data_IF_340199165424
#
_entry.id   IF_340199165424
#
_cell.length_a   1.000
_cell.length_b   1.000
_cell.length_c   1.000
_cell.angle_alpha   90.00
_cell.angle_beta   90.00
_cell.angle_gamma   90.00
#
_symmetry.space_group_name_H-M   'P 1'
#
loop_
_entity.id
_entity.type
_entity.pdbx_description
1 polymer ?
#
# COMPACT_ATOMS: atom_id res chain seq x y z
N UNK A 1 3.05 -17.13 -25.54
CA UNK A 1 2.32 -16.34 -25.44
C UNK A 1 2.84 -15.43 -25.03
N UNK A 2 2.69 -13.89 -25.45
CA UNK A 2 3.83 -13.00 -25.41
C UNK A 2 4.26 -12.38 -24.38
N UNK A 3 5.34 -12.79 -24.08
CA UNK A 3 6.77 -12.18 -23.24
C UNK A 3 6.77 -10.48 -23.01
N UNK A 4 6.53 -10.36 -21.90
CA UNK A 4 6.37 -8.90 -21.38
C UNK A 4 7.32 -8.42 -21.13
N UNK A 5 8.64 -7.89 -21.77
CA UNK A 5 9.77 -7.09 -20.94
C UNK A 5 10.05 -5.89 -20.27
N UNK A 6 9.80 -6.12 -19.08
CA UNK A 6 9.75 -4.74 -17.92
C UNK A 6 11.48 -4.41 -18.20
N UNK A 7 11.34 -3.56 -19.12
CA UNK A 7 12.64 -2.83 -19.46
C UNK A 7 13.24 -1.89 -18.25
N UNK A 8 14.97 -2.69 -18.23
CA UNK A 8 15.75 -1.65 -16.87
C UNK A 8 15.25 0.01 -16.52
N UNK A 9 14.84 0.57 -15.27
CA UNK A 9 15.21 1.88 -14.95
C UNK A 9 15.48 2.02 -13.48
N UNK A 10 16.71 2.40 -13.71
CA UNK A 10 17.75 2.74 -12.60
C UNK A 10 17.46 3.96 -12.79
N UNK A 11 16.55 4.51 -11.55
CA UNK A 11 17.03 5.73 -11.27
C UNK A 11 17.27 5.89 -9.27
N UNK A 12 18.24 7.09 -9.73
CA UNK A 12 18.95 7.90 -8.05
C UNK A 12 18.04 8.18 -7.46
N UNK A 13 17.58 8.30 -6.59
CA UNK A 13 17.28 9.51 -5.85
C UNK A 13 18.45 10.22 -4.82
N UNK A 14 18.46 11.50 -5.08
CA UNK A 14 19.31 12.34 -4.67
C UNK A 14 18.60 12.87 -3.24
N UNK A 15 19.08 12.67 -1.76
CA UNK A 15 18.45 13.48 -0.55
C UNK A 15 18.60 14.57 -0.48
N UNK A 16 17.61 15.63 -0.71
CA UNK A 16 17.81 16.87 -0.26
C UNK A 16 17.35 16.85 1.53
N UNK A 17 17.63 17.27 2.44
CA UNK A 17 17.09 17.73 3.79
C UNK A 17 16.61 18.93 3.54
N UNK A 18 15.32 19.27 3.75
CA UNK A 18 15.27 21.15 5.11
C UNK A 18 15.92 21.64 5.19
N UNK A 19 15.22 22.63 5.08
CA UNK A 19 15.28 23.92 6.59
C UNK A 19 14.37 24.93 6.01
N UNK A 20 13.96 25.49 7.39
CA UNK A 20 13.21 26.72 8.06
C UNK A 20 12.37 28.19 6.71
N UNK A 21 11.64 28.54 7.73
CA UNK A 21 11.66 29.75 8.31
C UNK A 21 10.17 30.30 8.89
N UNK A 22 9.94 30.66 10.43
CA UNK A 22 8.94 31.25 10.47
C UNK A 22 9.01 32.78 10.69
N UNK A 23 8.17 33.07 10.30
CA UNK A 23 7.85 34.96 10.25
C UNK A 23 6.84 35.61 10.52
N UNK A 24 6.86 36.25 11.63
CA UNK A 24 5.54 36.77 12.20
C UNK A 24 4.91 38.18 12.01
N UNK A 25 3.46 38.29 12.26
CA UNK A 25 3.32 39.90 12.41
C UNK A 25 2.47 40.70 11.00
N UNK A 26 1.71 41.14 11.06
CA UNK A 26 1.02 42.60 10.93
C UNK A 26 -0.50 42.45 12.04
N UNK A 27 -0.61 43.35 13.05
CA UNK A 27 -1.81 43.83 13.21
C UNK A 27 -2.21 45.02 12.62
N UNK A 28 -3.71 45.17 12.37
CA UNK A 28 -4.48 46.26 11.68
C UNK A 28 -5.55 46.34 12.61
N UNK A 29 -5.86 48.13 13.34
CA UNK A 29 -7.15 48.02 14.11
C UNK A 29 -7.93 49.00 13.17
N UNK A 30 -9.61 49.11 13.27
CA UNK A 30 -10.51 50.25 12.38
C UNK A 30 -11.31 49.48 12.22
N UNK A 31 -12.91 49.30 12.31
CA UNK A 31 -13.78 50.90 13.22
C UNK A 31 -15.21 50.66 13.33
N UNK A 32 -15.45 51.24 13.79
CA UNK A 32 -16.55 50.73 15.42
C UNK A 32 -17.65 51.00 14.88
N UNK A 33 -19.00 50.31 15.21
CA UNK A 33 -20.53 50.96 15.30
C UNK A 33 -21.11 51.20 16.26
N UNK A 34 -21.46 51.30 17.04
CA UNK A 34 -22.35 51.28 18.27
C UNK A 34 -23.81 51.15 17.63
N UNK A 35 -24.76 50.14 18.57
CA UNK A 35 -25.86 50.21 19.17
C UNK A 35 -26.86 50.28 18.42
N UNK A 36 -27.97 49.36 18.01
CA UNK A 36 -29.26 49.18 18.94
C UNK A 36 -29.95 48.45 19.67
N UNK A 37 -30.62 48.33 20.74
CA UNK A 37 -30.93 47.84 22.00
C UNK A 37 -32.49 47.84 21.40
N UNK A 38 -32.99 45.75 21.40
CA UNK A 38 -34.06 45.80 21.63
C UNK A 38 -34.22 44.60 22.39
N UNK A 39 -34.89 44.53 23.34
CA UNK A 39 -35.08 42.91 24.78
C UNK A 39 -36.09 42.20 24.64
N UNK A 40 -35.49 41.17 24.24
CA UNK A 40 -36.62 40.20 25.06
C UNK A 40 -36.17 38.48 25.25
N UNK A 41 -36.17 37.96 26.30
CA UNK A 41 -36.48 36.78 26.61
C UNK A 41 -37.36 35.82 27.04
N UNK A 42 -37.51 34.60 26.06
CA UNK A 42 -37.97 32.87 26.17
C UNK A 42 -39.44 33.14 26.62
N UNK A 43 -40.02 32.08 26.32
CA UNK A 43 -39.75 30.53 26.42
C UNK A 43 -39.44 28.93 25.26
N UNK A 44 -38.62 28.58 25.66
CA UNK A 44 -38.65 27.12 24.39
C UNK A 44 -39.64 26.23 24.41
N UNK A 45 -40.32 25.81 22.79
CA UNK A 45 -41.19 24.98 23.17
C UNK A 45 -41.02 24.08 21.58
N UNK A 46 -40.19 22.65 22.00
CA UNK A 46 -40.01 21.88 20.58
C UNK A 46 -39.81 21.60 19.22
N UNK A 47 -38.71 21.12 19.29
CA UNK A 47 -38.48 19.97 17.97
C UNK A 47 -39.30 19.38 17.67
N UNK A 48 -39.20 19.76 16.72
CA UNK A 48 -39.24 18.22 15.40
C UNK A 48 -38.30 17.83 14.58
N UNK A 49 -37.88 16.82 15.06
CA UNK A 49 -36.59 15.48 14.63
C UNK A 49 -36.85 15.80 12.74
N UNK A 50 -35.16 16.43 12.46
CA UNK A 50 -34.85 16.48 10.52
C UNK A 50 -33.62 15.32 11.12
N UNK A 51 -33.69 14.37 10.63
CA UNK A 51 -32.70 13.21 10.27
C UNK A 51 -31.27 13.49 9.55
N UNK A 52 -30.31 13.87 10.03
CA UNK A 52 -29.14 13.98 9.14
C UNK A 52 -28.53 15.23 9.36
N UNK A 53 -28.44 15.82 10.10
CA UNK A 53 -26.86 16.63 10.07
C UNK A 53 -25.55 16.12 10.53
N UNK A 54 -24.95 15.39 9.96
CA UNK A 54 -23.50 14.89 9.91
C UNK A 54 -22.60 16.02 10.33
N UNK A 55 -21.68 16.38 11.31
CA UNK A 55 -21.39 17.88 11.38
C UNK A 55 -20.15 17.75 10.49
N UNK A 56 -20.55 18.92 9.61
CA UNK A 56 -19.13 18.89 8.48
C UNK A 56 -18.09 19.02 9.55
N UNK A 57 -16.70 18.43 9.07
CA UNK A 57 -15.11 18.52 9.49
C UNK A 57 -14.58 20.00 10.08
N UNK A 58 -14.64 20.43 10.62
CA UNK A 58 -13.98 21.83 10.74
C UNK A 58 -12.70 21.33 9.80
N UNK A 59 -11.81 22.46 9.23
CA UNK A 59 -10.95 22.67 8.11
C UNK A 59 -9.53 22.24 9.27
N UNK A 60 -9.43 22.64 10.32
CA UNK A 60 -8.89 22.47 11.27
C UNK A 60 -7.98 20.77 11.47
N UNK A 61 -9.55 19.99 11.31
CA UNK A 61 -9.34 18.71 12.02
C UNK A 61 -9.13 18.17 10.51
N UNK A 62 -8.96 18.70 9.64
CA UNK A 62 -8.62 18.16 8.01
C UNK A 62 -7.46 18.29 7.80
N UNK A 63 -6.66 19.45 8.06
CA UNK A 63 -5.30 19.30 8.31
C UNK A 63 -4.81 18.57 9.17
N UNK A 64 -4.40 18.15 10.29
CA UNK A 64 -4.19 17.42 11.24
C UNK A 64 -4.78 15.76 10.89
N UNK A 65 -5.50 15.54 10.09
CA UNK A 65 -5.48 14.50 9.54
C UNK A 65 -4.75 14.13 8.50
N UNK A 66 -4.43 15.01 7.58
CA UNK A 66 -3.15 15.25 6.64
C UNK A 66 -1.65 15.04 7.21
N UNK A 67 -1.55 15.79 8.90
CA UNK A 67 -0.01 15.22 8.99
C UNK A 67 0.14 13.91 9.39
N UNK A 68 -1.09 13.31 10.23
CA UNK A 68 -1.24 12.11 10.73
C UNK A 68 -0.53 10.96 10.05
N UNK A 69 -1.61 11.07 8.50
CA UNK A 69 -1.44 10.33 7.35
C UNK A 69 0.29 10.84 7.17
N UNK A 70 0.43 11.86 6.87
CA UNK A 70 2.21 12.01 6.40
C UNK A 70 3.17 11.11 7.21
N UNK A 71 2.91 11.30 8.68
CA UNK A 71 3.79 11.28 9.43
C UNK A 71 3.63 9.37 9.66
N UNK A 72 2.71 8.88 9.78
CA UNK A 72 2.53 7.39 9.05
C UNK A 72 4.05 6.36 7.88
N UNK A 73 2.93 7.45 7.27
CA UNK A 73 3.66 7.62 6.24
C UNK A 73 5.37 7.25 5.75
N UNK A 74 5.68 8.23 6.04
CA UNK A 74 7.10 8.69 6.80
C UNK A 74 8.13 7.63 7.30
N UNK A 75 6.82 6.75 8.42
CA UNK A 75 7.46 5.23 9.29
C UNK A 75 7.02 4.54 8.36
N UNK A 76 6.65 4.16 6.90
CA UNK A 76 6.67 3.20 6.16
C UNK A 76 5.03 2.68 6.61
N UNK A 77 4.10 2.91 7.41
CA UNK A 77 2.67 2.79 7.46
C UNK A 77 1.77 2.75 6.62
N UNK A 78 2.02 3.09 5.23
CA UNK A 78 1.08 3.34 4.21
C UNK A 78 -0.54 2.96 4.48
N UNK A 79 -0.50 1.28 4.47
CA UNK A 79 -2.05 1.33 5.14
C UNK A 79 -2.27 1.69 6.25
N UNK A 80 -2.00 2.29 6.74
CA UNK A 80 -2.53 3.46 8.12
C UNK A 80 -2.64 4.74 7.26
N UNK A 81 -1.70 5.15 6.33
CA UNK A 81 -1.66 6.58 6.34
C UNK A 81 -2.82 6.40 5.19
N UNK A 82 -2.67 5.44 4.58
CA UNK A 82 -4.32 5.60 3.32
C UNK A 82 -5.44 5.42 3.51
N UNK A 83 -5.94 4.87 5.37
CA UNK A 83 -6.72 4.99 5.69
C UNK A 83 -7.39 6.57 6.77
N UNK A 84 -6.15 6.89 6.96
CA UNK A 84 -6.02 8.64 7.70
C UNK A 84 -7.17 9.23 6.38
N UNK A 85 -6.52 9.17 4.70
CA UNK A 85 -7.02 9.63 3.42
C UNK A 85 -8.26 9.55 3.34
N UNK A 86 -9.03 8.04 3.40
CA UNK A 86 -10.10 7.66 2.87
C UNK A 86 -11.35 8.68 4.21
N UNK A 87 -11.28 8.84 4.79
CA UNK A 87 -12.12 10.06 5.63
C UNK A 87 -12.13 11.40 5.42
N UNK A 88 -11.25 11.66 4.46
CA UNK A 88 -11.10 13.23 3.57
C UNK A 88 -12.58 12.86 2.59
N UNK A 89 -13.16 14.18 2.83
CA UNK A 89 -14.57 13.81 1.70
C UNK A 89 -14.05 14.06 -0.07
N UNK A 90 -14.55 14.17 -1.08
CA UNK A 90 -14.07 14.43 -1.99
C UNK A 90 -14.55 15.86 -2.15
N UNK A 91 -15.17 16.63 -1.62
CA UNK A 91 -15.74 18.04 -1.59
C UNK A 91 -14.95 18.81 -0.73
N UNK A 92 -14.38 18.55 0.20
CA UNK A 92 -13.25 19.13 1.07
C UNK A 92 -11.92 20.15 0.37
N UNK A 93 -11.67 20.86 1.32
CA UNK A 93 -10.72 21.99 0.68
C UNK A 93 -9.83 21.36 0.26
N UNK A 94 -8.90 20.07 1.23
CA UNK A 94 -7.88 19.00 1.23
C UNK A 94 -7.98 18.02 0.14
N UNK A 95 -9.09 17.74 -0.63
CA UNK A 95 -9.15 16.50 -1.20
C UNK A 95 -8.32 16.09 -1.85
N UNK A 96 -7.80 16.85 -3.01
CA UNK A 96 -6.81 17.12 -4.08
C UNK A 96 -5.64 16.71 -3.71
N UNK A 97 -4.98 17.59 -1.92
CA UNK A 97 -3.99 16.91 -1.67
C UNK A 97 -3.94 15.20 -1.37
N UNK A 98 -5.01 15.30 -0.61
CA UNK A 98 -4.95 13.60 -0.49
C UNK A 98 -5.32 12.70 -1.49
N UNK A 99 -6.10 13.07 -2.60
CA UNK A 99 -5.23 11.86 -3.72
C UNK A 99 -4.55 12.45 -3.69
N UNK A 100 -3.60 13.42 -4.27
CA UNK A 100 -2.00 13.24 -4.72
C UNK A 100 -1.03 12.21 -3.67
N UNK A 101 -1.04 12.41 -2.38
CA UNK A 101 -0.49 11.53 -1.81
C UNK A 101 -0.88 9.83 -1.97
N UNK A 102 -2.73 9.62 -1.80
CA UNK A 102 -2.98 8.39 -2.05
C UNK A 102 -2.60 8.05 -3.56
N UNK A 103 -2.58 8.85 -4.23
CA UNK A 103 -1.35 8.36 -6.03
C UNK A 103 -0.09 7.93 -5.42
N UNK A 104 0.49 8.78 -4.70
CA UNK A 104 2.00 8.50 -4.48
C UNK A 104 2.22 7.14 -3.20
N UNK A 105 1.58 7.24 -2.30
CA UNK A 105 1.94 5.99 -1.88
C UNK A 105 1.67 4.43 -2.21
N UNK A 106 0.55 4.66 -3.17
CA UNK A 106 -0.04 3.65 -3.87
C UNK A 106 0.95 2.75 -4.42
N UNK A 107 1.93 3.86 -4.91
CA UNK A 107 2.96 3.65 -6.24
C UNK A 107 3.97 2.66 -5.41
N UNK A 108 4.54 3.82 -4.13
CA UNK A 108 5.48 3.20 -2.99
C UNK A 108 4.55 1.42 -2.38
N UNK A 109 3.92 1.33 -2.10
CA UNK A 109 3.41 -0.16 -2.05
C UNK A 109 3.85 -0.60 -2.91
N UNK A 110 3.16 -0.48 -4.38
CA UNK A 110 3.27 -0.88 -5.41
C UNK A 110 5.28 -1.71 -5.51
N UNK A 111 5.76 -0.39 -5.47
CA UNK A 111 6.95 -0.95 -5.64
C UNK A 111 7.78 -2.15 -4.56
N UNK A 112 7.18 -1.82 -3.42
CA UNK A 112 7.63 -2.49 -2.12
C UNK A 112 6.44 -4.33 -2.15
N UNK A 113 5.72 -4.48 -2.83
CA UNK A 113 4.93 -5.53 -3.43
C UNK A 113 6.05 -6.54 -4.39
N UNK A 114 6.47 -5.25 -5.26
CA UNK A 114 7.27 -5.60 -6.61
C UNK A 114 8.65 -6.35 -5.83
N UNK A 115 9.23 -5.45 -4.98
CA UNK A 115 10.29 -6.23 -4.11
C UNK A 115 10.45 -7.80 -3.30
N UNK A 116 8.94 -7.62 -2.79
CA UNK A 116 8.71 -9.24 -1.77
C UNK A 116 8.28 -9.93 -3.19
N UNK A 117 8.41 -9.78 -4.14
CA UNK A 117 7.73 -11.22 -5.55
C UNK A 117 8.55 -11.02 -5.67
N UNK A 118 9.91 -10.16 -5.85
CA UNK A 118 11.27 -10.41 -6.47
C UNK A 118 12.11 -11.37 -5.69
N UNK A 119 11.96 -11.13 -4.30
CA UNK A 119 12.49 -12.06 -2.95
C UNK A 119 11.86 -13.52 -2.81
N UNK A 120 10.76 -14.14 -3.64
CA UNK A 120 10.00 -14.98 -3.56
C UNK A 120 9.26 -15.33 -2.39
N UNK A 121 8.99 -13.83 -1.66
CA UNK A 121 8.15 -13.86 -0.67
C UNK A 121 6.87 -13.69 -1.51
N UNK A 122 5.84 -14.50 -2.04
CA UNK A 122 4.73 -13.99 -2.48
C UNK A 122 4.00 -13.85 -1.97
N UNK A 123 3.61 -14.27 -0.65
CA UNK A 123 2.37 -14.17 0.20
C UNK A 123 2.73 -12.61 0.97
N UNK A 124 3.96 -12.36 1.42
CA UNK A 124 4.37 -10.74 1.16
C UNK A 124 4.01 -9.72 0.49
N UNK A 125 4.37 -10.44 -0.76
CA UNK A 125 4.25 -9.27 -2.10
C UNK A 125 1.80 -9.36 -2.18
N UNK A 126 1.85 -10.14 -2.31
CA UNK A 126 0.04 -9.94 -2.35
C UNK A 126 -0.44 -9.60 -1.27
N UNK A 127 -0.02 -9.76 0.01
CA UNK A 127 -0.71 -8.79 1.33
C UNK A 127 -0.24 -7.24 0.87
N UNK A 128 0.83 -7.04 0.42
CA UNK A 128 0.75 -5.26 0.26
C UNK A 128 0.02 -5.51 -1.11
N UNK A 129 0.01 -5.74 -1.85
CA UNK A 129 -0.68 -5.75 -3.10
C UNK A 129 -2.40 -5.37 -3.20
N UNK A 130 -2.61 -6.29 -1.65
CA UNK A 130 -4.37 -6.52 -1.72
C UNK A 130 -4.58 -5.02 -0.80
N UNK A 131 -3.42 -4.33 -0.33
CA UNK A 131 -4.15 -3.13 0.69
C UNK A 131 -3.94 -2.22 -0.02
N UNK A 132 -2.88 -2.06 -1.48
CA UNK A 132 -3.43 -1.03 -2.22
C UNK A 132 -4.87 -0.26 -3.08
N UNK A 133 -4.89 0.97 -2.96
CA UNK A 133 -6.47 1.24 -2.97
C UNK A 133 -6.74 0.90 -5.06
N UNK A 134 -7.87 0.29 -5.09
CA UNK A 134 -8.47 0.01 -6.56
C UNK A 134 -8.35 1.22 -7.23
N UNK A 135 -8.68 2.51 -6.80
CA UNK A 135 -9.03 3.49 -7.95
C UNK A 135 -7.32 4.17 -8.12
N UNK A 136 -6.57 3.62 -7.29
CA UNK A 136 -5.18 4.70 -7.99
C UNK A 136 -4.48 3.78 -9.38
N UNK A 137 -3.70 4.68 -9.80
CA UNK A 137 -2.93 3.74 -11.47
C UNK A 137 -2.00 2.58 -10.64
N UNK A 138 -1.06 2.62 -9.48
CA UNK A 138 -0.90 1.22 -9.01
C UNK A 138 -1.71 0.50 -8.66
N UNK A 139 -2.79 0.86 -7.89
CA UNK A 139 -4.35 -0.32 -7.54
C UNK A 139 -4.35 -0.82 -9.21
N UNK A 140 -4.48 -0.55 -10.27
CA UNK A 140 -5.13 -1.26 -11.33
C UNK A 140 -3.76 -2.26 -12.24
N UNK A 141 -2.86 -1.46 -11.81
CA UNK A 141 -1.79 -2.00 -12.13
C UNK A 141 -1.60 -3.79 -11.62
N UNK A 142 -1.48 -3.23 -10.53
CA UNK A 142 -1.49 -4.74 -9.20
C UNK A 142 -2.40 -5.45 -9.41
N UNK A 143 -3.96 -5.04 -9.62
CA UNK A 143 -4.99 -5.96 -9.42
C UNK A 143 -5.24 -6.97 -11.22
N UNK A 144 -4.27 -6.64 -11.90
CA UNK A 144 -4.12 -7.39 -13.21
C UNK A 144 -2.86 -8.37 -12.93
N UNK A 145 -2.36 -8.07 -11.94
CA UNK A 145 -0.97 -9.09 -11.44
C UNK A 145 -1.24 -9.90 -10.34
N UNK A 146 -2.35 -9.70 -9.67
CA UNK A 146 -2.43 -10.66 -8.21
C UNK A 146 -3.46 -11.81 -9.16
N UNK A 147 -4.05 -12.36 -9.92
CA UNK A 147 -4.28 -13.68 -10.28
C UNK A 147 -2.69 -14.53 -10.50
N UNK A 148 -1.99 -13.53 -11.09
CA UNK A 148 -0.72 -14.49 -11.68
C UNK A 148 0.01 -14.76 -10.47
N UNK A 149 0.31 -13.72 -9.65
CA UNK A 149 0.85 -14.13 -8.21
C UNK A 149 0.29 -15.21 -7.20
N UNK A 150 -0.85 -15.27 -7.30
CA UNK A 150 -1.87 -16.14 -6.83
C UNK A 150 -1.52 -17.64 -7.02
N UNK A 151 -1.46 -17.42 -8.30
CA UNK A 151 -1.20 -19.10 -9.02
C UNK A 151 -0.11 -19.36 -8.97
N UNK A 152 1.43 -18.61 -8.90
CA UNK A 152 2.52 -19.43 -8.55
C UNK A 152 2.80 -19.62 -7.09
N UNK A 153 1.87 -18.77 -5.92
CA UNK A 153 2.16 -18.99 -4.90
C UNK A 153 1.65 -20.30 -4.30
N UNK A 154 0.21 -20.83 -5.04
CA UNK A 154 -0.07 -22.12 -5.43
C UNK A 154 0.85 -23.39 -5.63
N UNK A 155 1.26 -22.91 -6.58
CA UNK A 155 2.75 -23.66 -6.98
C UNK A 155 3.64 -23.74 -6.42
N UNK A 156 3.86 -22.98 -6.14
CA UNK A 156 5.41 -23.00 -4.91
C UNK A 156 5.07 -23.40 -3.31
N UNK A 157 3.44 -23.28 -2.69
CA UNK A 157 3.06 -24.10 -1.95
C UNK A 157 3.00 -25.82 -2.05
N UNK A 158 2.42 -26.22 -3.21
CA UNK A 158 2.22 -27.25 -3.58
C UNK A 158 3.81 -28.18 -3.70
N UNK A 159 4.92 -27.26 -4.55
CA UNK A 159 5.99 -28.14 -4.54
C UNK A 159 6.88 -28.08 -3.24
N UNK A 160 6.46 -27.03 -2.40
CA UNK A 160 7.58 -27.33 -1.16
C UNK A 160 7.22 -28.65 -0.37
N UNK A 161 5.39 -29.05 -0.40
CA UNK A 161 4.46 -29.98 0.52
C UNK A 161 5.39 -31.43 -0.81
N UNK A 162 5.78 -31.30 -1.75
CA UNK A 162 6.20 -32.54 -2.54
C UNK A 162 7.94 -32.63 -2.22
N UNK A 163 9.13 -32.04 -1.89
CA UNK A 163 9.75 -32.03 -1.63
C UNK A 163 10.52 -33.34 -0.82
N UNK A 164 9.39 -33.95 0.37
CA UNK A 164 9.26 -34.82 1.30
C UNK A 164 8.98 -36.38 0.78
N UNK A 165 7.99 -36.28 -0.04
CA UNK A 165 7.36 -37.35 -0.41
C UNK A 165 7.56 -37.83 -2.45
N UNK A 166 7.43 -36.81 -2.77
CA UNK A 166 7.84 -36.82 -4.15
C UNK A 166 8.72 -35.78 -4.69
N UNK A 167 10.41 -35.88 -4.69
CA UNK A 167 10.72 -34.68 -5.08
C UNK A 167 11.21 -34.31 -6.50
N UNK A 168 10.60 -34.92 -7.21
CA UNK A 168 11.06 -35.62 -8.97
C UNK A 168 9.87 -34.44 -9.38
N UNK A 169 8.52 -34.63 -8.52
CA UNK A 169 7.52 -33.67 -8.91
C UNK A 169 7.58 -32.68 -8.65
N UNK A 170 8.33 -32.29 -7.55
CA UNK A 170 8.53 -30.76 -6.97
C UNK A 170 9.25 -29.88 -7.30
N UNK A 171 10.41 -30.92 -8.09
CA UNK A 171 10.99 -30.19 -9.29
C UNK A 171 10.31 -29.61 -10.45
N UNK A 172 9.60 -30.70 -10.84
CA UNK A 172 9.04 -30.44 -11.94
C UNK A 172 7.65 -29.18 -11.42
N UNK A 173 7.09 -28.97 -10.65
CA UNK A 173 6.50 -28.15 -10.17
C UNK A 173 7.13 -26.62 -10.44
N UNK A 174 8.40 -26.41 -9.88
CA UNK A 174 9.82 -25.53 -9.70
C UNK A 174 9.78 -24.84 -11.07
N UNK A 175 9.83 -26.21 -12.15
CA UNK A 175 10.39 -25.84 -13.00
C UNK A 175 9.16 -24.88 -14.07
N UNK A 176 8.04 -24.85 -13.81
CA UNK A 176 7.01 -24.02 -14.50
C UNK A 176 7.11 -22.75 -14.26
N UNK A 177 8.20 -22.15 -12.83
CA UNK A 177 8.07 -21.05 -12.26
C UNK A 177 9.31 -20.37 -13.12
N UNK A 178 10.50 -21.45 -13.76
CA UNK A 178 11.62 -21.42 -14.22
C UNK A 178 12.23 -19.29 -14.70
N UNK A 179 11.20 -19.46 -15.94
CA UNK A 179 11.11 -17.88 -16.07
C UNK A 179 10.59 -16.73 -15.51
N UNK A 180 10.01 -16.78 -13.74
CA UNK A 180 9.74 -15.77 -13.35
C UNK A 180 10.87 -14.66 -13.01
N UNK A 181 10.23 -13.57 -12.42
CA UNK A 181 11.89 -12.53 -12.08
C UNK A 181 12.30 -13.32 -11.05
N UNK A 182 11.22 -13.45 -9.76
CA UNK A 182 11.97 -14.48 -8.98
C UNK A 182 12.22 -15.94 -8.48
N UNK A 183 12.83 -16.68 -9.63
CA UNK A 183 13.22 -17.57 -9.90
C UNK A 183 15.27 -17.20 -9.23
N UNK A 184 15.17 -15.99 -9.77
CA UNK A 184 16.78 -15.52 -9.82
C UNK A 184 17.27 -15.52 -8.02
N UNK A 185 16.01 -15.38 -7.12
CA UNK A 185 16.34 -14.92 -5.53
C UNK A 185 17.38 -16.43 -4.93
N UNK A 186 17.61 -15.71 -3.60
CA UNK A 186 17.92 -16.76 -2.92
C UNK A 186 17.33 -18.06 -2.56
N UNK A 187 16.16 -17.34 -1.88
CA UNK A 187 14.91 -18.54 -1.43
C UNK A 187 14.72 -19.27 -2.21
N UNK A 188 14.53 -18.79 -3.37
CA UNK A 188 14.01 -19.86 -4.83
C UNK A 188 14.97 -20.53 -4.94
N UNK A 189 16.18 -20.52 -5.47
CA UNK A 189 17.67 -20.75 -5.44
C UNK A 189 17.63 -22.44 -4.24
N UNK A 190 17.29 -22.34 -2.68
CA UNK A 190 16.72 -23.20 -1.92
C UNK A 190 16.43 -23.91 -1.81
N UNK A 191 15.23 -23.65 -2.54
CA UNK A 191 14.61 -24.78 -2.49
C UNK A 191 14.56 -25.47 -3.59
N UNK A 192 15.14 -25.23 -4.92
CA UNK A 192 15.64 -26.16 -6.08
C UNK A 192 16.81 -26.73 -5.32
N UNK A 193 17.87 -26.15 -4.75
CA UNK A 193 19.00 -26.95 -4.24
C UNK A 193 18.75 -28.24 -2.97
N UNK A 194 17.65 -27.99 -2.30
CA UNK A 194 17.05 -28.96 -1.54
C UNK A 194 16.26 -29.93 -2.03
N UNK A 195 15.59 -29.60 -3.00
CA UNK A 195 14.81 -30.78 -3.70
C UNK A 195 15.69 -31.57 -4.56
N UNK A 196 16.52 -31.12 -5.22
CA UNK A 196 18.07 -31.91 -6.02
C UNK A 196 18.62 -32.53 -4.83
N UNK A 197 19.09 -32.38 -3.73
CA UNK A 197 19.79 -33.12 -2.53
C UNK A 197 19.29 -34.40 -2.12
N UNK A 198 17.28 -33.89 -1.97
CA UNK A 198 16.67 -35.23 -1.82
C UNK A 198 16.74 -36.13 -2.51
N UNK A 199 16.91 -35.93 -4.01
CA UNK A 199 17.13 -36.85 -5.08
C UNK A 199 18.16 -37.67 -5.00
N UNK A 200 19.62 -36.45 -4.93
CA UNK A 200 20.60 -37.57 -4.29
C UNK A 200 20.39 -38.36 -3.27
N UNK A 201 19.84 -38.02 -2.30
CA UNK A 201 20.03 -38.82 -1.25
C UNK A 201 19.20 -40.19 -1.17
N UNK A 202 18.12 -40.01 -2.39
CA UNK A 202 17.08 -41.24 -2.11
C UNK A 202 17.79 -42.06 -3.26
N UNK A 203 18.75 -41.61 -4.04
CA UNK A 203 19.31 -42.81 -5.02
C UNK A 203 20.24 -43.33 -4.57
N UNK A 204 21.26 -42.25 -3.46
CA UNK A 204 21.93 -43.43 -2.89
C UNK A 204 22.04 -44.47 -1.48
N UNK A 205 20.56 -44.36 -1.24
CA UNK A 205 19.84 -45.51 0.01
C UNK A 205 19.38 -46.26 -1.22
N UNK A 206 18.83 -46.57 -2.03
CA UNK A 206 18.49 -47.63 -3.33
C UNK A 206 19.39 -47.45 -4.43
N UNK A 207 20.53 -48.09 -4.43
CA UNK A 207 21.24 -48.41 -5.90
C UNK A 207 21.18 -49.36 -6.09
N UNK A 208 20.22 -49.47 -7.58
CA UNK A 208 19.33 -50.73 -8.05
C UNK A 208 20.54 -51.97 -8.23
#
# INVERSE_FOLDING_TARGET
MPISPLAKRTIWVSVIAFSLSVGAGIGLRLLGQAERPVKAQTPQQNTPTDPTTAPTPNPLQLDDRLKAATRLASQSRYVEALEQLNEIAPNDPVAVQAQTLREVWSTQMLDRALVKYNEADLQGAIAIAEAIPTKTEAGREVQQELPTWRRQQLIIEDALTLIQSNPQEALARFKVLEDTSFAKSSRYQKWIEQTQAQIRWRHQRHPY
#
